data_IF_979599105816
#
_entry.id   IF_979599105816
#
_cell.length_a   1.000
_cell.length_b   1.000
_cell.length_c   1.000
_cell.angle_alpha   90.00
_cell.angle_beta   90.00
_cell.angle_gamma   90.00
#
_symmetry.space_group_name_H-M   'P 1'
#
loop_
_entity.id
_entity.type
_entity.pdbx_description
1 polymer ?
#
# COMPACT_ATOMS: atom_id res chain seq x y z
N UNK A 1 -12.50 8.27 4.60
CA UNK A 1 -12.51 7.42 4.32
C UNK A 1 -12.16 6.57 3.22
N UNK A 2 -11.68 6.06 2.23
CA UNK A 2 -12.09 5.48 0.75
C UNK A 2 -12.70 4.62 0.93
N UNK A 3 -13.15 4.00 -0.05
CA UNK A 3 -13.85 2.85 -0.12
C UNK A 3 -12.91 2.26 -0.76
N UNK A 4 -12.64 0.89 -0.36
CA UNK A 4 -12.26 -0.31 -0.75
C UNK A 4 -12.21 -0.87 -1.99
N UNK A 5 -12.16 -0.92 -3.05
CA UNK A 5 -12.35 -1.92 -4.17
C UNK A 5 -13.66 -3.04 -4.14
N UNK A 6 -13.32 -3.42 -3.01
CA UNK A 6 -14.27 -4.71 -2.46
C UNK A 6 -14.92 -4.01 -1.22
N UNK A 7 -16.58 -4.15 -1.40
CA UNK A 7 -17.07 -3.37 -0.04
C UNK A 7 -17.10 -4.50 0.96
N UNK A 8 -16.63 -6.13 0.57
CA UNK A 8 -16.43 -6.36 2.31
C UNK A 8 -15.05 -6.27 2.46
N UNK A 9 -14.42 -5.94 1.42
CA UNK A 9 -12.82 -5.83 2.76
C UNK A 9 -12.82 -4.02 3.21
N UNK A 10 -13.61 -3.17 2.93
CA UNK A 10 -14.02 -1.95 3.36
C UNK A 10 -13.63 -1.94 5.14
N UNK A 11 -13.88 -2.76 5.89
CA UNK A 11 -13.79 -2.66 7.27
C UNK A 11 -12.56 -3.33 7.92
N UNK A 12 -11.62 -3.90 7.31
CA UNK A 12 -10.60 -4.31 6.91
C UNK A 12 -9.57 -2.97 6.74
N UNK A 13 -9.61 -2.34 5.54
CA UNK A 13 -9.08 -1.20 5.64
C UNK A 13 -9.33 -0.14 6.09
N UNK A 14 -10.13 -0.18 6.53
CA UNK A 14 -10.58 1.28 7.82
C UNK A 14 -9.18 1.14 8.54
N UNK A 15 -9.59 -0.06 9.82
CA UNK A 15 -8.77 0.07 10.50
C UNK A 15 -7.04 -0.44 10.20
N UNK A 16 -6.91 -1.10 8.99
CA UNK A 16 -5.23 -0.81 8.21
C UNK A 16 -5.14 0.91 8.42
N UNK A 17 -5.73 1.86 7.56
CA UNK A 17 -5.88 2.95 7.27
C UNK A 17 -5.66 3.52 8.49
N UNK A 18 -6.69 3.59 9.51
CA UNK A 18 -6.04 4.05 10.77
C UNK A 18 -5.00 4.19 11.24
N UNK A 19 -4.41 2.58 11.52
CA UNK A 19 -3.34 2.42 11.83
C UNK A 19 -1.93 3.09 11.04
N UNK A 20 -1.84 3.03 9.56
CA UNK A 20 -1.31 3.54 8.99
C UNK A 20 -0.80 4.73 8.94
N UNK A 21 -1.97 5.64 8.90
CA UNK A 21 -2.10 7.49 8.89
C UNK A 21 -1.22 7.43 10.50
N UNK A 22 -1.63 7.16 11.74
CA UNK A 22 -0.88 7.27 12.89
C UNK A 22 0.36 7.09 12.63
N UNK A 23 0.94 6.08 12.18
CA UNK A 23 2.55 5.38 12.17
C UNK A 23 2.81 6.17 11.47
N UNK A 24 2.40 6.96 9.88
CA UNK A 24 2.87 7.51 8.95
C UNK A 24 3.44 9.02 9.88
N UNK A 25 2.50 9.41 10.37
CA UNK A 25 2.39 11.30 11.34
C UNK A 25 3.48 10.99 12.20
N UNK A 26 3.73 9.87 13.20
CA UNK A 26 4.22 9.62 14.31
C UNK A 26 5.49 9.18 14.42
N UNK A 27 5.80 8.10 13.40
CA UNK A 27 7.22 7.48 12.96
C UNK A 27 7.76 8.00 11.53
N UNK A 28 6.81 7.57 10.58
CA UNK A 28 7.67 7.94 9.46
C UNK A 28 8.31 9.27 9.05
N UNK A 29 7.19 10.36 9.76
CA UNK A 29 7.53 11.76 9.08
C UNK A 29 8.60 12.49 10.66
N UNK A 30 8.56 11.50 11.50
CA UNK A 30 9.94 11.81 12.43
C UNK A 30 10.89 11.03 12.15
N UNK A 31 11.28 10.37 11.38
CA UNK A 31 12.65 9.40 10.97
C UNK A 31 12.69 8.31 11.96
N UNK A 32 11.92 7.98 12.84
CA UNK A 32 11.60 6.87 14.10
C UNK A 32 10.83 5.41 13.67
N UNK A 33 10.63 5.10 11.49
CA UNK A 33 9.90 4.13 10.99
C UNK A 33 10.72 3.26 11.32
N UNK A 34 10.84 2.55 12.20
CA UNK A 34 11.50 1.26 12.44
C UNK A 34 11.16 -0.04 12.67
N UNK A 35 9.94 -0.17 12.87
CA UNK A 35 9.08 -1.05 13.39
C UNK A 35 7.25 -0.68 12.45
N UNK A 36 7.20 -1.85 11.99
CA UNK A 36 6.02 -1.99 11.47
C UNK A 36 3.90 -2.51 12.18
N UNK A 37 3.98 -1.94 13.15
CA UNK A 37 3.40 -2.04 14.02
C UNK A 37 1.75 -2.73 13.02
N UNK A 38 1.53 -2.17 12.19
CA UNK A 38 0.12 -1.95 11.15
C UNK A 38 0.37 -3.24 10.18
N UNK A 39 1.50 -4.51 9.98
CA UNK A 39 2.08 -5.38 9.28
C UNK A 39 0.23 -6.20 9.30
N UNK A 40 0.47 -6.74 10.82
CA UNK A 40 -1.12 -7.91 10.55
C UNK A 40 -2.46 -7.77 10.37
N UNK A 41 -2.40 -6.06 10.02
CA UNK A 41 -4.19 -5.57 9.93
C UNK A 41 -3.48 -5.61 8.29
N UNK A 42 -2.49 -5.00 7.52
CA UNK A 42 -1.77 -4.78 6.13
C UNK A 42 -2.16 -6.41 5.50
N UNK A 43 -1.46 -7.50 6.52
CA UNK A 43 -1.89 -9.05 5.90
C UNK A 43 -3.25 -9.52 5.95
N UNK A 44 -4.10 -8.66 6.69
CA UNK A 44 -5.58 -9.28 6.57
C UNK A 44 -6.37 -8.38 5.39
N UNK A 45 -6.04 -7.14 5.54
CA UNK A 45 -6.46 -6.23 4.15
C UNK A 45 -5.97 -6.84 2.57
N UNK A 46 -4.48 -7.35 2.50
CA UNK A 46 -3.99 -7.49 1.06
C UNK A 46 -4.90 -9.15 1.04
N UNK A 47 -4.94 -9.92 1.89
CA UNK A 47 -5.89 -11.16 1.52
C UNK A 47 -7.01 -11.35 1.18
N UNK A 48 -7.65 -10.06 1.55
CA UNK A 48 -9.13 -9.41 1.12
C UNK A 48 -9.53 -9.40 -0.17
N UNK A 49 -8.43 -8.07 -0.48
CA UNK A 49 -8.28 -7.94 -2.13
C UNK A 49 -7.65 -8.40 -2.92
N UNK A 50 -6.69 -8.90 -2.49
CA UNK A 50 -6.03 -10.09 -3.43
C UNK A 50 -7.19 -11.32 -4.17
N UNK A 51 -8.45 -11.66 -3.06
CA UNK A 51 -9.22 -12.34 -3.66
C UNK A 51 -10.39 -11.54 -4.45
N UNK A 52 -10.78 -9.96 -4.03
CA UNK A 52 -11.42 -9.55 -5.04
C UNK A 52 -10.70 -9.11 -6.03
N UNK A 53 -9.28 -9.10 -6.23
CA UNK A 53 -9.13 -8.03 -7.55
C UNK A 53 -8.56 -9.39 -8.52
N UNK A 54 -8.33 -11.05 -8.22
CA UNK A 54 -8.75 -11.70 -9.03
C UNK A 54 -10.19 -11.97 -9.39
N UNK A 55 -10.76 -11.88 -8.97
CA UNK A 55 -12.19 -12.43 -8.62
C UNK A 55 -12.70 -10.57 -10.15
N UNK A 56 -12.39 -9.68 -10.10
CA UNK A 56 -12.63 -8.93 -11.01
C UNK A 56 -11.98 -9.00 -11.98
N UNK A 57 -10.39 -9.94 -12.08
CA UNK A 57 -9.91 -10.08 -13.17
C UNK A 57 -8.32 -8.87 -13.16
N UNK A 58 -8.50 -7.68 -12.52
CA UNK A 58 -7.58 -6.74 -12.35
C UNK A 58 -6.12 -7.34 -12.28
N UNK A 59 -6.27 -8.43 -11.38
CA UNK A 59 -4.61 -9.01 -11.28
C UNK A 59 -3.55 -9.09 -12.28
N UNK A 60 -4.01 -9.38 -13.05
CA UNK A 60 -3.18 -9.54 -14.20
C UNK A 60 -2.40 -8.04 -15.28
N UNK A 61 -3.70 -7.11 -15.24
CA UNK A 61 -3.54 -5.73 -15.16
C UNK A 61 -2.01 -4.89 -14.26
N UNK A 62 -2.49 -5.13 -12.94
CA UNK A 62 -1.77 -4.94 -11.85
C UNK A 62 -0.63 -5.23 -12.10
N UNK A 63 0.11 -6.44 -11.86
CA UNK A 63 0.97 -7.24 -12.11
C UNK A 63 1.83 -6.76 -13.09
N UNK A 64 1.28 -6.66 -14.34
CA UNK A 64 2.04 -5.94 -15.97
C UNK A 64 2.30 -4.60 -15.35
N UNK A 65 1.43 -3.59 -14.81
CA UNK A 65 1.85 -2.37 -13.99
C UNK A 65 2.92 -2.54 -13.55
N UNK A 66 2.57 -3.43 -12.41
CA UNK A 66 4.25 -3.60 -11.16
C UNK A 66 5.55 -3.75 -11.89
N UNK A 67 5.75 -4.28 -12.96
CA UNK A 67 6.79 -5.08 -14.10
C UNK A 67 7.22 -4.22 -14.99
N UNK A 68 6.54 -3.57 -15.53
CA UNK A 68 6.76 -2.65 -16.44
C UNK A 68 7.45 -1.28 -15.65
N UNK A 69 6.98 -0.62 -14.53
CA UNK A 69 8.07 0.01 -13.68
C UNK A 69 9.17 -0.18 -13.01
N UNK A 70 9.80 -1.44 -13.09
CA UNK A 70 10.72 -1.64 -11.87
C UNK A 70 12.13 -0.93 -12.55
N UNK A 71 12.09 -0.49 -13.70
CA UNK A 71 12.86 -0.36 -13.96
C UNK A 71 13.44 1.23 -14.10
N UNK A 72 12.18 2.28 -14.38
CA UNK A 72 11.72 3.46 -14.01
C UNK A 72 11.98 3.56 -12.56
N UNK A 73 11.25 2.85 -11.07
CA UNK A 73 11.33 3.27 -10.29
C UNK A 73 12.80 2.64 -9.54
N UNK A 74 13.82 2.19 -10.33
CA UNK A 74 15.46 1.56 -10.07
C UNK A 74 16.43 3.06 -10.49
N UNK A 75 15.97 3.60 -11.43
CA UNK A 75 16.84 4.67 -12.24
C UNK A 75 16.25 6.11 -11.13
N UNK A 76 15.37 6.19 -10.61
CA UNK A 76 14.58 7.36 -10.03
C UNK A 76 15.42 7.13 -8.39
N UNK A 77 15.31 6.04 -7.75
CA UNK A 77 16.03 6.16 -6.14
C UNK A 77 17.06 6.50 -6.33
N UNK A 78 17.99 7.51 -7.18
CA UNK A 78 19.49 7.38 -6.95
C UNK A 78 19.31 8.93 -6.26
N UNK A 79 17.62 9.67 -6.34
CA UNK A 79 17.95 11.26 -6.35
C UNK A 79 17.79 11.51 -5.15
N UNK A 80 18.00 11.66 -3.90
CA UNK A 80 17.39 12.31 -2.54
C UNK A 80 15.94 12.94 -2.38
N UNK A 81 14.77 12.48 -2.15
CA UNK A 81 13.40 12.73 -1.52
C UNK A 81 12.84 11.60 -0.69
N UNK A 82 12.52 12.26 0.27
CA UNK A 82 11.89 11.13 1.51
C UNK A 82 10.36 11.23 1.01
N UNK A 83 9.99 10.58 -0.79
CA UNK A 83 8.94 10.22 -0.98
C UNK A 83 8.34 8.90 -1.61
N UNK A 84 9.68 7.88 -1.57
CA UNK A 84 9.41 6.60 -2.10
C UNK A 84 8.37 6.00 -1.25
N UNK A 85 8.31 6.06 -0.04
CA UNK A 85 7.48 5.48 0.81
C UNK A 85 5.94 5.43 0.24
N UNK A 86 5.69 7.17 0.90
CA UNK A 86 4.23 7.88 -0.04
C UNK A 86 3.77 6.97 -1.21
N UNK A 87 4.64 6.98 -2.27
CA UNK A 87 4.27 6.76 -3.56
C UNK A 87 4.18 5.01 -3.69
N UNK A 88 5.29 4.10 -3.19
CA UNK A 88 4.57 2.97 -2.52
C UNK A 88 3.33 2.90 -2.01
N UNK A 89 3.04 3.43 -1.13
CA UNK A 89 1.79 3.01 -0.36
C UNK A 89 0.16 4.06 -0.96
N UNK A 90 0.38 4.76 -1.90
CA UNK A 90 -0.44 5.53 -2.78
C UNK A 90 -0.57 4.41 -3.74
N UNK A 91 0.39 3.75 -4.71
CA UNK A 91 0.31 2.37 -5.68
C UNK A 91 0.22 1.36 -5.02
N UNK A 92 0.11 1.27 -3.87
CA UNK A 92 -0.42 -0.27 -3.34
C UNK A 92 -1.95 0.02 -2.35
N UNK A 93 -2.62 1.08 -2.92
CA UNK A 93 -3.87 1.37 -2.79
C UNK A 93 -4.92 1.88 -3.61
N UNK A 94 -4.00 2.41 -4.71
CA UNK A 94 -4.79 2.34 -5.80
C UNK A 94 -4.74 0.87 -6.73
#
# INVERSE_FOLDING_TARGET
>A
MSASLAPECNQVKERYDTCFLKWYSEKFLRGNATTDECEPLFKQYKQCISKALQERGIDKMLDEARESNRDNDAEHMKGGCEYTFLLLVLQALM
#
